data_IF_807138367873
#
_entry.id   IF_807138367873
#
_cell.length_a   1.000
_cell.length_b   1.000
_cell.length_c   1.000
_cell.angle_alpha   90.00
_cell.angle_beta   90.00
_cell.angle_gamma   90.00
#
_symmetry.space_group_name_H-M   'P 1'
#
loop_
_entity.id
_entity.type
_entity.pdbx_description
1 polymer ?
#
# COMPACT_ATOMS: atom_id res chain seq x y z
N UNK A 1 31.60 -7.39 -3.25
CA UNK A 1 30.07 -7.56 -3.48
C UNK A 1 29.83 -6.65 -4.77
N UNK A 2 29.45 -6.47 -5.98
CA UNK A 2 28.99 -5.70 -6.40
C UNK A 2 27.49 -5.48 -6.38
N UNK A 3 27.23 -4.28 -6.12
CA UNK A 3 25.62 -3.71 -5.38
C UNK A 3 25.35 -3.80 -7.06
N UNK A 4 24.35 -4.65 -7.44
CA UNK A 4 23.43 -4.68 -8.37
C UNK A 4 22.65 -3.86 -8.35
N UNK A 5 22.86 -2.36 -8.87
CA UNK A 5 21.85 -1.35 -9.09
C UNK A 5 20.14 -1.47 -9.65
N UNK A 6 19.67 -1.95 -9.12
CA UNK A 6 18.37 -2.72 -9.17
C UNK A 6 17.75 -1.38 -10.09
N UNK A 7 17.08 -2.09 -10.82
CA UNK A 7 16.09 -0.76 -12.39
C UNK A 7 15.25 -0.16 -11.87
N UNK A 8 15.38 1.63 -11.68
CA UNK A 8 14.49 2.40 -11.09
C UNK A 8 14.13 3.44 -12.15
N UNK A 9 12.48 2.90 -12.20
CA UNK A 9 12.23 4.31 -12.93
C UNK A 9 11.23 5.27 -12.36
N UNK A 10 11.41 6.75 -13.35
CA UNK A 10 10.47 7.29 -12.83
C UNK A 10 9.79 8.17 -13.96
N UNK A 11 8.47 7.99 -13.89
CA UNK A 11 7.66 8.28 -15.60
C UNK A 11 5.98 8.98 -14.56
N UNK A 12 5.86 9.89 -15.57
CA UNK A 12 4.77 10.66 -15.06
C UNK A 12 3.29 9.69 -15.26
N UNK A 13 2.30 10.36 -15.32
CA UNK A 13 1.37 9.24 -15.35
C UNK A 13 0.98 9.34 -16.87
N UNK A 14 1.00 10.36 -17.77
CA UNK A 14 1.09 9.95 -18.75
C UNK A 14 1.86 9.06 -19.74
N UNK A 15 3.22 9.22 -19.40
CA UNK A 15 4.09 8.56 -19.67
C UNK A 15 4.24 7.03 -19.21
N UNK A 16 3.36 6.57 -18.26
CA UNK A 16 2.97 5.31 -17.38
C UNK A 16 2.38 4.56 -18.52
N UNK A 17 1.14 5.55 -18.66
CA UNK A 17 -0.03 5.05 -19.78
C UNK A 17 0.26 4.65 -21.37
N UNK A 18 1.58 5.64 -21.53
CA UNK A 18 2.17 5.41 -22.87
C UNK A 18 3.10 4.18 -22.79
N UNK A 19 3.67 3.92 -22.07
CA UNK A 19 4.53 2.66 -21.66
C UNK A 19 3.49 1.45 -21.67
N UNK A 20 2.40 1.33 -20.96
CA UNK A 20 1.54 0.37 -20.46
C UNK A 20 0.92 -0.07 -22.22
N UNK A 21 0.21 0.61 -22.59
CA UNK A 21 -0.15 0.64 -24.03
C UNK A 21 0.40 -0.08 -25.00
N UNK A 22 1.67 0.34 -24.68
CA UNK A 22 2.42 0.00 -25.99
C UNK A 22 2.92 -1.65 -25.84
N UNK A 23 2.85 -1.99 -24.72
CA UNK A 23 3.10 -3.77 -24.46
C UNK A 23 2.06 -4.02 -23.95
N UNK A 24 0.52 -4.02 -24.63
CA UNK A 24 -0.72 -4.27 -23.71
C UNK A 24 -0.87 -4.66 -22.34
N UNK A 25 -0.50 -3.71 -21.68
CA UNK A 25 -0.88 -3.49 -20.09
C UNK A 25 -2.29 -2.77 -20.21
N UNK A 26 -3.11 -3.64 -20.03
CA UNK A 26 -4.26 -2.92 -19.54
C UNK A 26 -5.04 -2.52 -18.57
N UNK A 27 -4.65 -2.89 -17.43
CA UNK A 27 -3.98 -2.10 -15.96
C UNK A 27 -3.40 -2.04 -14.87
N UNK A 28 -3.11 -1.34 -14.15
CA UNK A 28 -2.31 -1.05 -13.37
C UNK A 28 -3.34 -1.11 -11.65
N UNK A 29 -2.60 -1.52 -10.24
CA UNK A 29 -2.71 -1.68 -9.76
C UNK A 29 -3.67 -0.40 -8.81
N UNK A 30 -5.14 -0.89 -8.54
CA UNK A 30 -6.01 0.36 -8.13
C UNK A 30 -5.64 1.25 -7.34
N UNK A 31 -4.53 1.09 -6.61
CA UNK A 31 -4.59 1.83 -5.41
C UNK A 31 -3.53 3.18 -5.90
N UNK A 32 -2.34 2.56 -7.19
CA UNK A 32 -2.14 3.47 -8.03
C UNK A 32 -2.94 5.12 -8.49
N UNK A 33 -4.25 4.73 -8.44
CA UNK A 33 -5.14 5.26 -8.97
C UNK A 33 -4.68 6.49 -10.33
N UNK A 34 -3.93 5.88 -11.10
CA UNK A 34 -3.47 6.53 -12.41
C UNK A 34 -4.54 6.59 -13.11
N UNK A 35 -5.59 7.76 -13.94
CA UNK A 35 -6.53 8.01 -14.58
C UNK A 35 -5.93 8.90 -15.61
N UNK A 36 -6.72 8.26 -17.02
CA UNK A 36 -6.42 9.21 -18.15
C UNK A 36 -6.80 10.64 -17.53
N UNK A 37 -5.97 11.98 -18.19
CA UNK A 37 -6.43 12.59 -17.66
C UNK A 37 -7.51 13.41 -18.64
N UNK A 38 -8.37 13.91 -18.26
CA UNK A 38 -10.03 14.63 -18.75
C UNK A 38 -9.41 15.92 -19.03
N UNK A 39 -9.87 15.79 -20.57
CA UNK A 39 -9.62 17.42 -21.29
C UNK A 39 -10.43 16.75 -22.90
N UNK A 40 -10.06 17.46 -23.60
CA UNK A 40 -10.27 17.39 -25.16
C UNK A 40 -10.07 15.97 -25.99
N UNK A 41 -10.13 15.56 -27.35
CA UNK A 41 -9.54 14.62 -27.49
C UNK A 41 -8.46 15.06 -28.24
N UNK A 42 -8.21 16.49 -28.35
CA UNK A 42 -6.77 16.91 -29.15
C UNK A 42 -5.97 17.82 -27.60
N UNK A 43 -5.74 17.58 -26.68
CA UNK A 43 -5.49 17.38 -25.37
C UNK A 43 -4.64 16.33 -25.13
N UNK A 44 -5.91 15.11 -25.10
CA UNK A 44 -5.52 13.66 -24.81
C UNK A 44 -3.97 13.15 -25.84
N UNK A 45 -4.55 13.50 -27.30
CA UNK A 45 -3.31 13.14 -28.33
C UNK A 45 -2.45 14.12 -27.80
N UNK A 46 -1.63 15.72 -27.75
CA UNK A 46 -0.78 16.18 -27.30
C UNK A 46 0.47 15.65 -26.07
N UNK A 47 -1.11 15.27 -25.33
CA UNK A 47 -0.25 14.86 -23.86
C UNK A 47 0.83 13.23 -24.31
N UNK A 48 0.20 12.61 -25.03
CA UNK A 48 0.82 11.16 -25.57
C UNK A 48 1.72 11.13 -26.41
N UNK A 49 1.63 12.07 -27.53
CA UNK A 49 2.97 12.81 -28.17
C UNK A 49 4.15 13.45 -27.32
N UNK A 50 4.19 14.31 -26.79
CA UNK A 50 4.63 14.90 -25.51
C UNK A 50 5.44 13.54 -24.42
N UNK A 51 4.55 12.88 -24.03
CA UNK A 51 5.02 11.73 -23.58
C UNK A 51 5.83 11.04 -23.98
N UNK A 52 5.10 10.36 -25.12
CA UNK A 52 6.19 9.71 -26.21
C UNK A 52 7.31 10.56 -26.19
N UNK A 53 7.68 11.40 -26.86
CA UNK A 53 8.59 12.14 -27.20
C UNK A 53 9.61 11.88 -25.93
N UNK A 54 9.51 12.42 -24.81
CA UNK A 54 10.28 12.86 -23.70
C UNK A 54 10.73 10.91 -23.39
N UNK A 55 9.92 10.13 -23.50
CA UNK A 55 10.24 8.70 -22.88
C UNK A 55 11.33 8.39 -23.62
N UNK A 56 10.90 8.71 -24.87
CA UNK A 56 12.36 8.16 -26.92
C UNK A 56 13.13 9.30 -26.09
N UNK A 57 13.36 10.45 -25.54
CA UNK A 57 14.55 11.37 -25.62
C UNK A 57 15.94 10.90 -24.12
N UNK A 58 14.39 9.90 -23.30
CA UNK A 58 15.36 9.40 -22.02
C UNK A 58 15.84 7.96 -22.41
N UNK A 59 15.84 7.53 -23.94
CA UNK A 59 16.17 5.54 -24.45
C UNK A 59 15.13 4.91 -23.69
N UNK A 60 13.76 5.38 -23.21
CA UNK A 60 13.08 4.55 -22.54
C UNK A 60 12.13 4.23 -23.89
N UNK A 61 11.59 4.42 -24.78
CA UNK A 61 11.44 3.80 -25.81
C UNK A 61 12.24 4.11 -27.24
N UNK A 62 12.87 3.45 -28.02
CA UNK A 62 13.68 2.95 -28.49
C UNK A 62 12.59 2.19 -30.25
N UNK A 63 13.09 2.94 -31.38
CA UNK A 63 11.93 2.48 -32.62
C UNK A 63 10.40 1.56 -32.30
N UNK A 64 9.83 2.41 -31.02
CA UNK A 64 8.58 1.85 -30.95
C UNK A 64 8.95 1.12 -29.94
N UNK A 65 9.34 0.27 -29.55
CA UNK A 65 9.49 -0.58 -28.17
C UNK A 65 10.04 0.19 -26.83
N UNK A 66 9.37 -0.74 -25.67
CA UNK A 66 9.79 0.07 -24.52
C UNK A 66 11.14 -0.80 -23.74
N UNK A 67 11.99 0.04 -23.40
CA UNK A 67 12.66 -0.67 -22.68
C UNK A 67 12.34 -1.61 -21.65
N UNK A 68 13.67 -2.53 -21.74
CA UNK A 68 13.14 -4.04 -21.05
C UNK A 68 12.72 -4.60 -19.49
N UNK A 69 13.46 -3.43 -19.18
CA UNK A 69 13.16 -3.17 -17.93
C UNK A 69 12.18 -2.54 -17.53
N UNK A 70 11.47 -1.40 -18.15
CA UNK A 70 10.15 -0.91 -17.94
C UNK A 70 9.23 -1.45 -18.23
N UNK A 71 9.35 -2.65 -18.98
CA UNK A 71 7.87 -3.31 -19.67
C UNK A 71 8.07 -4.58 -18.62
N UNK A 72 9.15 -4.69 -18.09
CA UNK A 72 9.35 -5.89 -17.53
C UNK A 72 8.56 -5.41 -16.10
N UNK A 73 8.58 -4.49 -15.58
CA UNK A 73 8.04 -4.18 -13.91
C UNK A 73 6.66 -4.24 -14.40
N UNK A 74 6.56 -3.23 -15.87
CA UNK A 74 5.25 -2.87 -15.52
C UNK A 74 4.22 -4.07 -16.17
N UNK A 75 5.04 -5.14 -17.12
CA UNK A 75 4.16 -6.39 -16.71
C UNK A 75 3.36 -7.28 -15.50
N UNK A 76 4.57 -6.94 -14.65
CA UNK A 76 4.78 -7.18 -13.59
C UNK A 76 3.01 -6.92 -12.34
N UNK A 77 3.49 -5.51 -12.57
CA UNK A 77 1.85 -4.63 -12.36
C UNK A 77 0.74 -5.30 -12.98
N UNK A 78 0.36 -5.95 -13.64
CA UNK A 78 -0.70 -5.98 -14.52
C UNK A 78 -1.49 -7.11 -13.94
N UNK A 79 -0.76 -8.06 -13.26
CA UNK A 79 -1.73 -9.18 -13.19
C UNK A 79 -0.92 -10.13 -12.05
N UNK A 80 -0.66 -9.33 -10.94
CA UNK A 80 0.46 -9.85 -9.86
C UNK A 80 -0.39 -11.45 -9.05
N UNK A 81 0.07 -12.20 -8.74
CA UNK A 81 0.05 -13.45 -7.89
C UNK A 81 -0.91 -12.79 -6.18
N UNK A 82 0.79 -11.62 -5.81
CA UNK A 82 0.22 -11.08 -4.66
C UNK A 82 0.15 -9.37 -4.42
N UNK A 83 -0.19 -8.66 -4.23
CA UNK A 83 -0.41 -7.21 -3.96
C UNK A 83 -0.64 -6.95 -2.45
N UNK A 84 0.25 -5.84 -2.22
CA UNK A 84 0.38 -5.09 -1.08
C UNK A 84 0.03 -3.59 -1.53
N UNK A 85 -1.51 -3.42 -1.21
CA UNK A 85 -1.75 -1.87 -1.32
C UNK A 85 -1.58 -0.87 -0.47
N UNK A 86 -0.75 0.48 -0.43
CA UNK A 86 -0.36 1.02 0.65
C UNK A 86 -1.41 2.66 -0.05
N UNK A 87 -2.13 3.01 0.93
CA UNK A 87 -2.34 4.74 0.68
C UNK A 87 -1.74 5.47 2.07
N UNK A 88 -0.95 6.17 2.04
CA UNK A 88 -0.61 6.92 2.78
C UNK A 88 -0.93 8.41 2.88
N UNK A 89 -1.60 8.68 3.83
CA UNK A 89 -2.04 10.24 3.40
C UNK A 89 -1.86 11.35 5.09
N UNK A 90 -1.16 12.39 3.85
CA UNK A 90 0.24 13.09 5.46
C UNK A 90 -0.49 14.32 4.98
N UNK A 91 -0.30 15.92 5.61
CA UNK A 91 -0.56 17.05 5.41
C UNK A 91 0.27 17.58 3.94
N UNK A 92 1.59 16.94 3.91
CA UNK A 92 1.76 17.19 2.03
C UNK A 92 0.96 16.78 0.97
N UNK A 93 0.42 15.78 1.21
CA UNK A 93 -0.35 14.93 0.00
C UNK A 93 -0.64 13.48 0.15
N UNK A 94 -0.71 12.66 -0.83
CA UNK A 94 -0.87 10.92 -0.88
C UNK A 94 -0.10 10.44 -1.56
N UNK A 95 0.89 9.71 -0.86
CA UNK A 95 1.43 8.84 -1.20
C UNK A 95 1.13 7.71 -1.46
N UNK A 96 0.86 6.95 -2.83
CA UNK A 96 0.09 5.79 -3.31
C UNK A 96 1.08 4.69 -3.55
N UNK A 97 1.05 3.55 -2.72
CA UNK A 97 2.34 2.71 -2.78
C UNK A 97 1.57 0.88 -3.36
N UNK A 98 2.04 0.48 -3.97
CA UNK A 98 2.21 -1.28 -4.38
C UNK A 98 3.07 -1.59 -4.46
N UNK A 99 3.01 -2.99 -3.46
CA UNK A 99 3.98 -3.73 -3.61
C UNK A 99 3.47 -5.14 -4.36
N UNK A 100 4.08 -5.59 -5.53
CA UNK A 100 3.49 -6.53 -6.33
C UNK A 100 4.69 -7.77 -6.33
N UNK A 101 4.13 -8.84 -6.70
CA UNK A 101 4.48 -10.26 -6.77
C UNK A 101 3.99 -10.86 -7.87
N UNK A 102 4.99 -11.57 -8.25
CA UNK A 102 4.65 -12.21 -9.78
C UNK A 102 5.83 -13.35 -9.81
N UNK A 103 5.69 -14.57 -9.57
CA UNK A 103 6.48 -15.79 -9.29
C UNK A 103 7.28 -15.04 -8.45
N UNK A 104 8.90 -15.40 -8.61
CA UNK A 104 10.00 -15.14 -8.12
C UNK A 104 10.69 -13.50 -7.99
N UNK A 105 9.37 -13.11 -9.10
CA UNK A 105 10.20 -11.40 -8.98
C UNK A 105 9.02 -10.11 -7.95
N UNK A 106 9.34 -9.32 -7.83
CA UNK A 106 9.10 -8.09 -7.02
C UNK A 106 9.64 -7.00 -7.50
N UNK A 107 7.72 -5.82 -7.50
CA UNK A 107 8.01 -4.55 -7.99
C UNK A 107 7.66 -3.69 -6.94
N UNK A 108 7.70 -2.35 -7.09
CA UNK A 108 7.22 -1.47 -5.95
C UNK A 108 7.13 -0.42 -7.12
N UNK A 109 5.59 0.32 -6.90
CA UNK A 109 5.38 1.40 -7.35
C UNK A 109 5.17 2.51 -6.52
N UNK A 110 4.96 3.46 -6.52
CA UNK A 110 5.38 4.64 -5.49
C UNK A 110 4.72 5.83 -6.28
N UNK A 111 3.57 6.29 -6.00
CA UNK A 111 2.83 7.64 -6.97
C UNK A 111 3.03 8.65 -5.60
N UNK A 112 3.39 9.47 -6.31
CA UNK A 112 3.19 11.51 -5.45
C UNK A 112 2.91 12.20 -6.30
N UNK A 113 1.73 13.08 -6.45
CA UNK A 113 1.42 13.75 -7.48
C UNK A 113 0.83 13.10 -9.30
N UNK A 114 1.60 13.37 -9.59
CA UNK A 114 1.37 12.45 -11.19
C UNK A 114 2.77 12.39 -11.84
N UNK A 115 3.83 11.98 -10.52
CA UNK A 115 5.06 11.06 -10.74
C UNK A 115 4.58 9.79 -9.83
N UNK A 116 5.06 8.89 -10.89
CA UNK A 116 5.38 7.18 -10.53
C UNK A 116 6.91 7.20 -10.63
N UNK A 117 7.65 6.65 -8.90
CA UNK A 117 8.48 6.01 -9.11
C UNK A 117 8.12 4.31 -9.01
N UNK A 118 9.20 3.85 -10.10
CA UNK A 118 8.97 2.05 -9.85
C UNK A 118 10.13 1.40 -9.86
N UNK A 119 10.53 0.85 -9.26
CA UNK A 119 11.96 -0.63 -8.48
C UNK A 119 11.47 -1.61 -8.63
N UNK A 120 12.63 -2.63 -9.15
CA UNK A 120 12.17 -4.03 -9.57
C UNK A 120 12.85 -4.16 -7.75
N UNK A 121 12.41 -5.41 -6.73
CA UNK A 121 13.12 -5.79 -6.04
C UNK A 121 14.17 -6.41 -5.81
N UNK A 122 14.27 -6.97 -7.00
CA UNK A 122 15.09 -7.80 -7.85
C UNK A 122 14.99 -9.26 -8.13
N UNK A 123 15.29 -9.81 -9.02
CA UNK A 123 14.84 -11.66 -8.96
C UNK A 123 16.01 -12.58 -8.41
N UNK A 124 16.83 -11.85 -7.94
CA UNK A 124 17.39 -12.56 -6.79
C UNK A 124 16.71 -13.70 -5.69
N UNK A 125 17.50 -14.41 -5.39
CA UNK A 125 16.90 -15.21 -4.16
C UNK A 125 16.40 -14.41 -2.83
N UNK A 126 15.71 -14.19 -2.41
CA UNK A 126 14.70 -13.75 -1.56
C UNK A 126 13.96 -12.08 -1.93
N UNK A 127 13.95 -12.15 -3.13
CA UNK A 127 13.46 -11.02 -3.92
C UNK A 127 12.37 -10.79 -3.43
N UNK A 128 11.62 -11.90 -3.75
CA UNK A 128 9.99 -12.34 -3.61
C UNK A 128 9.55 -12.28 -2.03
N UNK A 129 10.16 -12.58 -1.03
CA UNK A 129 10.27 -12.41 0.27
C UNK A 129 9.36 -11.44 1.09
N UNK A 130 8.53 -11.76 1.69
CA UNK A 130 7.56 -11.20 2.67
C UNK A 130 7.89 -9.85 3.32
N UNK A 131 9.53 -10.44 3.62
CA UNK A 131 11.10 -9.59 4.31
C UNK A 131 10.92 -8.56 3.54
N UNK A 132 10.96 -8.34 2.02
CA UNK A 132 11.39 -7.58 0.93
C UNK A 132 9.96 -6.96 1.13
N UNK A 133 9.25 -7.38 0.98
CA UNK A 133 7.92 -6.16 0.66
C UNK A 133 7.45 -5.20 1.50
N UNK A 134 7.50 -5.94 2.83
CA UNK A 134 7.57 -5.45 4.21
C UNK A 134 8.41 -4.21 3.95
N UNK A 135 9.99 -4.10 3.65
CA UNK A 135 10.80 -3.68 3.82
C UNK A 135 10.73 -2.93 2.94
N UNK A 136 10.01 -2.68 1.64
CA UNK A 136 9.49 -1.65 0.68
C UNK A 136 8.69 -0.41 1.07
N UNK A 137 7.87 -1.25 1.84
CA UNK A 137 6.28 -0.52 2.28
C UNK A 137 6.74 0.58 3.38
N UNK A 138 8.02 0.27 4.72
CA UNK A 138 8.49 0.52 5.51
C UNK A 138 8.96 1.66 5.07
N UNK A 139 9.52 1.87 3.81
CA UNK A 139 10.55 3.07 2.93
C UNK A 139 9.80 3.97 2.80
N UNK A 140 8.86 3.99 2.81
CA UNK A 140 7.50 5.18 2.30
C UNK A 140 6.48 5.77 3.72
N UNK A 141 6.62 4.82 4.67
CA UNK A 141 6.41 5.51 6.17
C UNK A 141 7.32 6.27 6.78
N UNK A 142 6.61 7.38 7.06
CA UNK A 142 7.54 8.25 7.93
C UNK A 142 7.83 7.78 9.18
N UNK A 143 9.04 7.90 9.73
CA UNK A 143 9.88 7.61 10.67
C UNK A 143 9.10 8.15 11.95
N UNK A 144 8.94 7.60 13.02
CA UNK A 144 7.99 7.63 14.51
C UNK A 144 8.27 6.53 15.48
N UNK A 145 8.22 7.32 16.51
CA UNK A 145 8.67 6.60 17.62
C UNK A 145 7.35 5.78 17.97
N UNK A 146 6.87 4.69 18.30
CA UNK A 146 5.81 3.58 18.71
C UNK A 146 4.82 4.71 19.77
N UNK A 147 3.60 4.32 20.05
CA UNK A 147 3.06 5.38 21.23
C UNK A 147 2.89 4.22 22.59
N UNK A 148 3.15 4.80 23.26
CA UNK A 148 3.00 4.85 24.90
C UNK A 148 1.72 4.65 25.38
N UNK A 149 0.56 3.32 24.90
CA UNK A 149 -0.44 2.63 25.26
C UNK A 149 -0.62 1.99 25.11
N UNK A 150 -1.19 0.92 26.09
CA UNK A 150 -2.01 -0.21 25.73
C UNK A 150 -2.52 -0.53 25.26
N UNK A 151 -2.66 -1.82 24.57
CA UNK A 151 -3.39 -2.42 23.45
C UNK A 151 -4.82 -2.54 23.73
N UNK A 152 -5.65 -2.32 22.89
CA UNK A 152 -7.13 -2.34 22.89
C UNK A 152 -7.60 -3.09 21.58
N UNK A 153 -8.73 -4.15 21.37
CA UNK A 153 -8.96 -4.85 20.08
C UNK A 153 -10.87 -4.62 20.64
N UNK A 154 -11.41 -5.02 19.26
CA UNK A 154 -12.49 -5.03 19.03
C UNK A 154 -12.99 -5.64 17.74
N UNK A 155 -13.85 -6.38 17.94
CA UNK A 155 -14.52 -6.84 16.07
C UNK A 155 -14.33 -5.56 15.21
N UNK A 156 -14.19 -5.64 14.12
CA UNK A 156 -13.51 -5.10 12.91
C UNK A 156 -14.08 -3.65 12.80
N UNK A 157 -15.83 -4.29 12.53
CA UNK A 157 -16.61 -3.31 11.96
C UNK A 157 -17.00 -2.72 13.26
N UNK A 158 -17.55 -2.96 14.55
CA UNK A 158 -17.58 -1.87 15.87
C UNK A 158 -16.32 -1.02 15.93
N UNK A 159 -15.15 -1.19 15.86
CA UNK A 159 -14.25 -0.54 15.96
C UNK A 159 -13.96 0.56 14.66
N UNK A 160 -14.29 0.21 13.53
CA UNK A 160 -14.52 0.97 12.49
C UNK A 160 -15.94 2.25 13.13
N UNK A 161 -17.01 1.59 13.26
CA UNK A 161 -18.08 2.17 13.41
C UNK A 161 -17.74 3.42 14.55
N UNK A 162 -17.01 3.17 15.56
CA UNK A 162 -16.65 3.55 16.94
C UNK A 162 -15.67 5.01 16.40
N UNK A 163 -15.02 4.53 15.60
CA UNK A 163 -13.99 5.75 15.30
C UNK A 163 -14.61 6.73 13.87
N UNK A 164 -15.50 6.60 13.50
CA UNK A 164 -15.98 7.52 12.28
C UNK A 164 -16.63 8.50 12.69
N UNK A 165 -16.66 9.65 11.43
CA UNK A 165 -17.26 11.10 12.04
C UNK A 165 -16.85 11.72 12.94
N UNK A 166 -15.93 11.79 13.92
CA UNK A 166 -15.64 12.88 14.64
C UNK A 166 -14.16 12.40 14.67
N UNK A 167 -13.13 13.99 15.42
CA UNK A 167 -11.68 13.72 15.74
C UNK A 167 -11.93 14.19 17.04
N UNK A 168 -13.09 14.41 17.96
CA UNK A 168 -13.15 14.87 19.05
C UNK A 168 -12.77 13.93 20.11
N UNK A 169 -11.35 14.06 20.96
CA UNK A 169 -10.42 13.23 22.09
C UNK A 169 -11.44 12.51 23.05
N UNK A 170 -12.93 13.39 23.05
CA UNK A 170 -14.03 12.95 24.50
C UNK A 170 -15.06 12.04 24.14
N UNK A 171 -15.33 12.43 22.76
CA UNK A 171 -16.07 11.33 22.02
C UNK A 171 -15.87 10.06 22.03
N UNK A 172 -14.42 10.46 20.89
CA UNK A 172 -13.60 8.91 20.50
C UNK A 172 -13.21 7.87 21.79
N UNK A 173 -13.10 8.76 23.12
CA UNK A 173 -12.56 8.07 24.03
C UNK A 173 -13.86 6.79 24.74
N UNK A 174 -14.92 7.91 24.72
CA UNK A 174 -16.30 7.40 25.01
C UNK A 174 -17.02 6.08 24.34
N UNK A 175 -16.84 6.00 22.72
CA UNK A 175 -16.86 5.46 22.00
C UNK A 175 -15.93 4.16 21.58
N UNK A 176 -14.67 4.21 22.28
CA UNK A 176 -13.79 3.40 22.25
C UNK A 176 -14.06 2.59 23.77
N UNK A 177 -14.65 3.15 25.00
CA UNK A 177 -14.68 3.03 26.21
C UNK A 177 -16.08 2.09 26.13
N UNK A 178 -17.06 2.32 25.10
CA UNK A 178 -17.89 1.64 25.09
C UNK A 178 -17.98 0.08 24.43
N UNK A 179 -16.92 -0.05 23.58
CA UNK A 179 -16.40 -1.72 23.20
C UNK A 179 -15.55 -2.25 24.20
N UNK A 180 -15.91 -2.06 25.37
CA UNK A 180 -15.20 -2.80 26.76
C UNK A 180 -14.10 -2.38 26.98
N UNK A 181 -13.42 -1.50 26.24
CA UNK A 181 -12.07 -1.29 26.67
C UNK A 181 -11.55 -0.05 27.99
N UNK A 182 -10.79 -0.45 28.78
CA UNK A 182 -10.01 -0.29 29.72
C UNK A 182 -10.80 1.65 29.96
N UNK A 183 -10.85 2.06 31.05
CA UNK A 183 -11.59 3.53 30.67
C UNK A 183 -9.94 4.01 30.60
N UNK A 184 -9.14 4.25 31.13
CA UNK A 184 -7.54 4.57 31.13
C UNK A 184 -6.84 4.43 29.85
N UNK A 185 -7.15 3.49 28.53
CA UNK A 185 -6.80 2.90 27.77
C UNK A 185 -7.80 3.92 26.73
N UNK A 186 -8.96 3.79 26.98
CA UNK A 186 -9.80 4.51 26.32
C UNK A 186 -9.53 5.90 26.06
N UNK A 187 -9.35 6.70 27.28
CA UNK A 187 -8.99 8.04 27.13
C UNK A 187 -7.56 8.47 26.55
N UNK A 188 -6.68 7.57 26.21
CA UNK A 188 -5.38 7.46 26.23
C UNK A 188 -5.60 7.28 24.35
N UNK A 189 -6.48 6.24 24.20
CA UNK A 189 -6.47 6.15 22.70
C UNK A 189 -7.08 7.19 22.10
N UNK A 190 -8.08 7.83 22.48
CA UNK A 190 -9.35 8.60 21.91
C UNK A 190 -8.53 10.11 21.98
N UNK A 191 -7.79 10.54 22.92
CA UNK A 191 -6.71 11.81 22.91
C UNK A 191 -5.59 11.51 21.74
N UNK A 192 -5.18 10.13 21.65
CA UNK A 192 -4.05 9.74 20.68
C UNK A 192 -4.79 10.32 19.10
N UNK A 193 -5.66 9.67 18.81
CA UNK A 193 -6.32 9.25 17.28
C UNK A 193 -6.84 10.78 17.19
N UNK A 194 -7.56 11.50 17.92
CA UNK A 194 -7.95 12.70 17.96
C UNK A 194 -6.79 13.86 17.34
N UNK A 195 -5.33 13.53 17.83
CA UNK A 195 -4.06 14.28 17.35
C UNK A 195 -3.51 13.60 16.26
N UNK A 196 -4.54 12.79 15.24
CA UNK A 196 -3.77 12.15 14.30
C UNK A 196 -3.16 12.98 13.38
N UNK A 197 -2.09 12.87 12.65
CA UNK A 197 -1.69 13.84 11.80
C UNK A 197 -1.47 13.53 10.37
N UNK A 198 -1.26 12.34 10.35
CA UNK A 198 -1.27 11.30 9.14
C UNK A 198 -1.76 10.22 9.39
N UNK A 199 -1.83 8.83 8.20
CA UNK A 199 -1.95 7.62 8.39
C UNK A 199 -1.94 6.94 7.06
N UNK A 200 -1.40 5.55 7.34
CA UNK A 200 -1.71 4.68 5.91
C UNK A 200 -2.25 3.75 6.16
N UNK A 201 -3.42 3.50 5.18
CA UNK A 201 -3.82 1.82 5.07
C UNK A 201 -3.00 0.85 4.29
N UNK A 202 -2.82 -0.42 4.41
CA UNK A 202 -2.41 -1.50 4.05
C UNK A 202 -3.26 -2.25 3.89
N UNK A 203 -3.59 -2.73 2.34
CA UNK A 203 -4.58 -3.97 2.18
C UNK A 203 -3.96 -4.97 1.48
N UNK A 204 -3.85 -6.17 0.98
CA UNK A 204 -3.49 -7.29 0.71
C UNK A 204 -4.46 -7.55 -0.72
N UNK A 205 -3.88 -8.04 -2.12
CA UNK A 205 -5.12 -8.67 -3.16
C UNK A 205 -4.11 -10.28 -3.00
N UNK A 206 -4.72 -10.82 -3.55
CA UNK A 206 -4.05 -12.44 -3.69
C UNK A 206 -5.04 -12.68 -5.30
N UNK A 207 -4.05 -13.46 -6.21
CA UNK A 207 -4.37 -13.87 -6.83
C UNK A 207 -5.27 -15.68 -6.58
N UNK A 208 -6.34 -16.04 -6.72
CA UNK A 208 -7.08 -17.43 -6.40
C UNK A 208 -6.99 -17.53 -7.98
N UNK A 209 -6.42 -19.23 -7.65
CA UNK A 209 -5.95 -19.76 -9.32
C UNK A 209 -7.20 -20.81 -9.91
N UNK A 210 -8.11 -21.15 -8.75
CA UNK A 210 -9.41 -21.84 -8.77
C UNK A 210 -10.27 -20.97 -9.85
N UNK A 211 -10.08 -20.19 -9.03
CA UNK A 211 -11.33 -19.22 -9.62
C UNK A 211 -11.22 -18.21 -11.04
N UNK A 212 -9.63 -18.00 -11.21
CA UNK A 212 -8.81 -16.84 -12.16
C UNK A 212 -9.42 -15.25 -11.58
N UNK A 213 -9.56 -15.39 -10.29
CA UNK A 213 -10.11 -13.95 -9.65
C UNK A 213 -8.61 -13.38 -8.57
N UNK A 214 -8.76 -12.15 -8.50
CA UNK A 214 -7.81 -11.22 -7.74
C UNK A 214 -9.04 -10.89 -6.44
N UNK A 215 -8.82 -11.85 -5.31
CA UNK A 215 -9.47 -11.34 -3.94
C UNK A 215 -8.91 -10.73 -3.18
N UNK A 216 -9.76 -9.15 -2.70
CA UNK A 216 -9.00 -8.44 -1.64
C UNK A 216 -9.11 -9.34 0.00
N UNK A 217 -8.34 -9.04 0.76
CA UNK A 217 -8.23 -9.51 2.15
C UNK A 217 -9.56 -8.59 2.73
N UNK A 218 -10.25 -9.26 3.72
CA UNK A 218 -11.58 -8.54 4.50
C UNK A 218 -11.27 -7.30 5.22
N UNK A 219 -10.00 -7.49 5.80
CA UNK A 219 -9.36 -6.17 6.68
C UNK A 219 -7.80 -5.16 6.22
N UNK A 220 -7.51 -3.90 6.92
CA UNK A 220 -6.66 -3.64 6.28
C UNK A 220 -5.79 -3.70 7.60
N UNK A 221 -4.23 -3.22 7.64
CA UNK A 221 -3.54 -2.84 8.46
C UNK A 221 -3.63 -1.27 8.75
N UNK A 222 -4.05 -0.28 9.70
CA UNK A 222 -3.88 1.14 9.46
C UNK A 222 -2.58 1.45 10.35
N UNK A 223 -2.12 2.74 9.94
CA UNK A 223 -0.81 3.05 10.86
C UNK A 223 -1.40 4.64 11.03
N UNK A 224 -1.51 5.04 12.35
CA UNK A 224 -1.93 5.98 12.57
C UNK A 224 -0.62 6.87 13.45
N UNK A 225 -0.46 8.28 12.95
CA UNK A 225 1.14 9.20 13.33
C UNK A 225 0.07 10.03 14.33
N UNK A 226 0.74 10.14 15.54
CA UNK A 226 0.06 11.09 16.00
C UNK A 226 0.84 11.88 17.09
N UNK A 227 0.83 12.81 17.90
CA UNK A 227 1.45 13.75 19.11
C UNK A 227 1.85 12.68 19.97
N UNK A 228 1.03 11.68 20.11
CA UNK A 228 1.55 10.37 21.20
C UNK A 228 2.68 9.51 20.68
N UNK A 229 3.03 9.67 19.27
CA UNK A 229 3.49 8.72 18.89
C UNK A 229 2.92 7.05 17.49
N UNK A 230 3.12 6.65 17.26
CA UNK A 230 2.58 5.78 16.04
C UNK A 230 1.99 4.75 16.71
N UNK A 231 0.70 4.55 16.08
CA UNK A 231 -0.04 3.27 16.24
C UNK A 231 -0.76 2.31 15.44
N UNK A 232 -0.41 1.55 15.59
CA UNK A 232 -0.71 0.14 14.28
C UNK A 232 -2.54 -0.60 14.58
N UNK A 233 -3.11 -0.08 14.40
CA UNK A 233 -4.52 -1.16 13.85
C UNK A 233 -3.57 -2.46 12.68
N UNK A 234 -3.47 -3.89 13.77
CA UNK A 234 -3.85 -5.09 13.33
C UNK A 234 -4.68 -6.11 13.49
N UNK A 235 -5.00 -6.53 11.88
CA UNK A 235 -6.57 -7.54 12.07
C UNK A 235 -5.99 -8.74 12.87
N UNK A 236 -6.69 -9.43 13.05
CA UNK A 236 -7.12 -10.77 13.49
C UNK A 236 -8.07 -11.35 12.95
N UNK A 237 -8.31 -12.71 13.40
CA UNK A 237 -9.94 -13.47 13.29
C UNK A 237 -9.60 -14.37 15.03
N UNK A 238 -10.78 -14.03 15.24
CA UNK A 238 -11.22 -15.15 16.29
C UNK A 238 -11.97 -16.53 15.60
N UNK A 239 -11.53 -17.69 16.81
CA UNK A 239 -11.90 -18.71 16.71
C UNK A 239 -13.69 -19.17 15.94
N UNK A 240 -13.94 -18.21 15.83
CA UNK A 240 -15.74 -17.97 15.05
C UNK A 240 -15.70 -17.53 13.76
N UNK A 241 -14.49 -16.92 13.58
CA UNK A 241 -14.11 -16.44 11.68
C UNK A 241 -14.85 -14.95 11.95
N UNK A 242 -14.91 -14.39 12.74
CA UNK A 242 -15.26 -13.35 13.27
C UNK A 242 -13.50 -12.36 13.35
N UNK A 243 -13.79 -11.31 11.97
CA UNK A 243 -12.89 -10.26 11.92
C UNK A 243 -12.36 -9.18 13.20
N UNK A 244 -11.53 -9.28 14.12
CA UNK A 244 -10.70 -8.05 15.02
C UNK A 244 -9.75 -7.73 14.45
N UNK A 245 -9.77 -6.34 14.94
CA UNK A 245 -8.74 -4.94 14.81
C UNK A 245 -8.29 -5.14 16.11
N UNK A 246 -6.71 -4.78 16.66
CA UNK A 246 -6.40 -4.22 17.45
C UNK A 246 -5.71 -3.31 17.46
N UNK A 247 -5.61 -2.24 18.02
CA UNK A 247 -4.72 -0.93 18.36
C UNK A 247 -3.45 -1.24 19.05
N UNK A 248 -2.40 -1.17 18.53
CA UNK A 248 -1.31 -0.96 19.88
C UNK A 248 0.20 -0.06 19.31
N UNK A 249 0.93 -0.43 20.22
CA UNK A 249 1.94 0.76 19.22
C UNK A 249 2.63 0.54 18.29
N UNK A 250 2.91 1.26 17.58
CA UNK A 250 3.46 0.86 16.53
C UNK A 250 5.11 1.12 15.85
N UNK A 251 5.46 -0.39 16.27
CA UNK A 251 6.78 -0.59 15.72
C UNK A 251 6.89 -0.51 14.90
N UNK A 252 8.61 -0.88 13.81
CA UNK A 252 8.32 -1.41 12.42
C UNK A 252 7.84 -3.14 12.86
N UNK A 253 8.58 -3.59 13.75
CA UNK A 253 8.11 -5.27 14.08
C UNK A 253 6.68 -5.29 14.36
N UNK A 254 5.97 -4.35 14.97
CA UNK A 254 4.14 -4.52 14.90
C UNK A 254 3.57 -4.17 13.38
N UNK A 255 4.27 -3.43 12.51
CA UNK A 255 4.07 -3.41 10.59
C UNK A 255 4.24 -4.70 10.22
N UNK A 256 5.37 -5.32 10.72
CA UNK A 256 5.69 -6.37 9.69
C UNK A 256 4.73 -7.49 10.31
N UNK A 257 4.38 -7.92 11.94
CA UNK A 257 3.17 -8.92 12.36
C UNK A 257 2.06 -8.40 11.61
N UNK A 258 1.72 -7.61 11.79
CA UNK A 258 0.24 -7.19 11.10
C UNK A 258 -0.16 -7.18 9.43
N UNK A 259 0.91 -6.69 9.14
CA UNK A 259 1.20 -7.34 7.71
C UNK A 259 0.88 -8.76 6.95
N UNK A 260 1.85 -9.58 8.15
CA UNK A 260 1.70 -10.82 8.05
C UNK A 260 0.74 -11.92 8.38
N UNK A 261 -0.30 -11.34 9.37
CA UNK A 261 -1.97 -11.23 9.86
C UNK A 261 -2.77 -11.02 9.10
N UNK A 262 -2.77 -9.78 7.91
CA UNK A 262 -3.26 -9.56 7.12
C UNK A 262 -3.22 -10.48 5.87
N UNK A 263 -2.34 -11.26 5.59
CA UNK A 263 -1.99 -11.67 4.59
C UNK A 263 -2.57 -13.14 4.79
N UNK A 264 -2.81 -13.40 6.34
CA UNK A 264 -3.19 -14.89 6.85
C UNK A 264 -4.55 -15.00 7.04
N UNK A 265 -5.10 -13.82 7.03
CA UNK A 265 -6.66 -13.86 7.12
C UNK A 265 -7.42 -14.55 5.35
N UNK A 266 -6.78 -14.73 4.82
CA UNK A 266 -6.97 -15.53 3.48
C UNK A 266 -6.58 -16.73 3.75
N UNK A 267 -6.10 -17.38 4.45
CA UNK A 267 -5.31 -18.57 4.63
C UNK A 267 -4.43 -19.04 3.55
N UNK A 268 -3.57 -18.19 3.27
CA UNK A 268 -2.58 -17.87 2.14
C UNK A 268 -1.31 -17.46 2.92
N UNK A 269 -0.39 -17.82 2.26
CA UNK A 269 1.22 -16.96 2.68
C UNK A 269 1.61 -16.34 1.37
N UNK A 270 2.31 -15.39 1.93
CA UNK A 270 2.90 -14.70 0.80
C UNK A 270 4.11 -15.06 -0.38
N UNK A 271 4.71 -16.46 0.02
CA UNK A 271 5.78 -16.94 -0.47
C UNK A 271 4.40 -18.47 -1.53
N UNK A 272 3.47 -18.47 -1.25
CA UNK A 272 3.10 -19.75 -1.09
C UNK A 272 2.36 -19.45 -3.17
N UNK A 273 2.52 -20.73 -3.88
CA UNK A 273 2.00 -20.17 -5.40
C UNK A 273 0.94 -21.35 -5.15
#
# INVERSE_FOLDING_TARGET
MTSVCTPRFVVTDDELQVAAARIGVQALPVVLDVRPRLGTESDVLRAVDDATQTLAERGLIEHGEVDAGLASVLTALQRPDRELAMRLVTPDGIARVTVVRTGKHSVVACRVGDETVLEDLGAAAGGASLGVAVRALLRHLPVAAAADIPPAGAPLDAFSEALSGTLDAAELSDRIRALGTEPRTAMLLGSALASRQAFAEVVSYALNRVDDRIARSPAAVAVFYTKRGRIIAAPSTSPSGQVWTTLKPGSDHAFKQGVDQLIGLSGDRWEEF
#
